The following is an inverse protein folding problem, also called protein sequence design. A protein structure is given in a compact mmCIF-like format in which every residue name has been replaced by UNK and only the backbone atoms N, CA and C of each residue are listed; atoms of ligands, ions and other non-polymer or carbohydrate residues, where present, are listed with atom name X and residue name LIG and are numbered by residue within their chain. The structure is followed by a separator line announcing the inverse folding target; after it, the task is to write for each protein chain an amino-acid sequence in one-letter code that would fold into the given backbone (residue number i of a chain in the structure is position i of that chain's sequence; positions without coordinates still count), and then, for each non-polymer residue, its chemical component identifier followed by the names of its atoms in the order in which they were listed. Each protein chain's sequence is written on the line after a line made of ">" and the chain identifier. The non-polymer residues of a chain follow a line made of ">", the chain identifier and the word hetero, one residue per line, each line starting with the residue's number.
data_IF_288770193503
#
_entry.id   IF_288770193503
#
_cell.length_a   1.000
_cell.length_b   1.000
_cell.length_c   1.000
_cell.angle_alpha   90.00
_cell.angle_beta   90.00
_cell.angle_gamma   90.00
#
_symmetry.space_group_name_H-M   'P 1'
#
loop_
_entity.id
_entity.type
_entity.pdbx_description
1 polymer ?
#
# COMPACT_ATOMS: atom_id res chain seq x y z
N UNK A 1 -17.18 -11.76 -10.33
CA UNK A 1 -15.82 -12.78 -9.72
C UNK A 1 -14.93 -12.31 -8.91
N UNK A 2 -15.25 -11.74 -7.23
CA UNK A 2 -14.34 -11.03 -6.15
C UNK A 2 -12.94 -11.58 -6.21
N UNK A 3 -13.22 -12.65 -6.42
CA UNK A 3 -11.81 -13.72 -6.06
C UNK A 3 -10.12 -12.87 -6.59
N UNK A 4 -10.48 -12.49 -8.03
CA UNK A 4 -9.08 -11.98 -8.63
C UNK A 4 -8.63 -10.78 -7.65
N UNK A 5 -9.72 -10.32 -7.11
CA UNK A 5 -8.39 -9.24 -6.43
C UNK A 5 -7.64 -9.77 -4.84
N UNK A 6 -8.30 -10.57 -4.48
CA UNK A 6 -7.34 -11.36 -3.27
C UNK A 6 -5.87 -11.75 -4.02
N UNK A 7 -5.51 -12.11 -4.95
CA UNK A 7 -4.38 -12.12 -5.83
C UNK A 7 -3.42 -11.27 -5.54
N UNK A 8 -4.21 -9.53 -5.61
CA UNK A 8 -2.91 -8.21 -5.57
C UNK A 8 -2.95 -7.68 -4.01
N UNK A 9 -3.56 -8.34 -3.09
CA UNK A 9 -3.41 -8.28 -2.03
C UNK A 9 -1.87 -8.12 -1.33
N UNK A 10 -1.36 -9.57 -1.23
CA UNK A 10 0.03 -10.17 -1.04
C UNK A 10 0.71 -9.63 -1.65
N UNK A 11 1.21 -9.03 -2.47
CA UNK A 11 2.01 -7.85 -3.33
C UNK A 11 2.17 -6.98 -3.22
N UNK A 12 0.87 -5.97 -2.82
CA UNK A 12 0.56 -4.33 -2.63
C UNK A 12 1.38 -4.76 -0.67
N UNK A 13 0.85 -5.85 -0.15
CA UNK A 13 1.10 -5.67 1.94
C UNK A 13 2.88 -6.35 1.58
N UNK A 14 3.51 -6.64 0.41
CA UNK A 14 4.71 -7.36 0.64
C UNK A 14 5.26 -5.48 0.12
N UNK A 15 4.76 -4.76 -0.48
CA UNK A 15 5.42 -3.72 -1.10
C UNK A 15 5.46 -2.67 0.05
N UNK A 16 4.31 -2.64 0.61
CA UNK A 16 4.31 -1.72 1.79
C UNK A 16 4.66 -1.93 2.53
N UNK A 17 4.98 -3.15 3.22
CA UNK A 17 5.84 -3.95 4.33
C UNK A 17 7.37 -3.54 3.94
N UNK A 18 7.58 -3.69 3.00
CA UNK A 18 9.47 -3.69 1.92
C UNK A 18 9.75 -2.11 2.51
N UNK A 19 9.12 -0.95 1.85
CA UNK A 19 8.40 0.28 1.08
C UNK A 19 9.08 0.69 3.25
N UNK A 20 8.33 0.54 4.68
CA UNK A 20 8.31 0.83 5.75
C UNK A 20 9.83 0.70 6.08
N UNK A 21 10.21 -1.12 5.89
CA UNK A 21 11.51 -1.61 6.50
C UNK A 21 12.57 -0.49 5.61
N UNK A 22 12.84 0.00 4.38
CA UNK A 22 13.31 0.89 3.72
C UNK A 22 13.40 2.05 4.18
N UNK A 23 11.81 2.62 4.46
CA UNK A 23 12.09 4.17 5.16
C UNK A 23 12.55 4.18 6.92
N UNK A 24 12.22 3.20 7.62
CA UNK A 24 12.66 3.26 8.40
C UNK A 24 14.30 3.19 8.61
N UNK A 25 14.77 2.33 7.63
CA UNK A 25 16.58 2.26 7.65
C UNK A 25 16.90 2.99 7.18
N UNK A 26 16.47 4.05 6.21
CA UNK A 26 16.86 5.20 5.84
C UNK A 26 16.89 6.64 7.03
N UNK A 27 15.83 6.48 8.00
CA UNK A 27 15.70 7.37 8.68
C UNK A 27 16.45 7.35 9.60
N UNK A 28 17.28 6.14 10.08
CA UNK A 28 17.87 5.89 10.97
C UNK A 28 19.18 6.39 10.29
N UNK A 29 19.66 5.52 9.43
CA UNK A 29 20.75 6.03 8.76
C UNK A 29 20.98 7.57 8.41
N UNK A 30 20.62 8.61 7.76
CA UNK A 30 20.87 9.84 7.67
C UNK A 30 18.89 10.75 7.60
N UNK A 31 18.17 10.04 7.51
CA UNK A 31 16.83 10.98 6.55
C UNK A 31 16.11 11.65 7.85
N UNK A 32 15.86 12.70 7.11
CA UNK A 32 14.75 13.93 8.04
C UNK A 32 13.42 13.07 8.22
N UNK A 33 12.57 13.53 9.09
CA UNK A 33 11.22 13.01 9.50
C UNK A 33 10.55 13.09 7.91
N UNK A 34 10.22 14.31 7.59
CA UNK A 34 9.26 14.22 6.40
C UNK A 34 9.82 13.22 5.32
N UNK A 35 11.02 12.98 4.71
CA UNK A 35 11.21 11.88 3.50
C UNK A 35 10.98 10.80 4.43
N UNK A 36 10.95 10.18 5.83
CA UNK A 36 10.35 9.06 5.81
C UNK A 36 9.02 8.88 5.61
N UNK A 37 8.63 10.14 5.96
CA UNK A 37 6.62 9.55 6.18
C UNK A 37 6.62 9.88 4.60
N UNK A 38 6.94 10.73 3.39
CA UNK A 38 6.79 10.73 1.69
C UNK A 38 6.80 9.12 1.41
N UNK A 39 8.08 8.51 1.79
CA UNK A 39 8.35 7.59 1.80
C UNK A 39 6.92 6.01 2.03
N UNK A 40 6.71 6.13 3.34
CA UNK A 40 6.00 5.64 3.85
C UNK A 40 3.86 5.64 3.16
N UNK A 41 4.20 6.65 2.77
CA UNK A 41 3.05 7.18 2.00
C UNK A 41 2.57 6.72 0.49
N UNK A 42 4.29 6.90 -0.12
CA UNK A 42 4.00 6.16 -1.58
C UNK A 42 3.99 4.58 -1.78
N UNK A 43 4.82 4.05 -0.39
CA UNK A 43 4.82 2.50 -0.41
C UNK A 43 3.56 1.92 -0.02
N UNK A 44 2.75 2.53 0.67
CA UNK A 44 1.44 2.19 1.06
C UNK A 44 -0.41 2.60 -0.15
N UNK A 45 0.32 3.59 -0.62
CA UNK A 45 -0.32 4.17 -1.81
C UNK A 45 -1.09 2.86 -2.98
N UNK A 46 -0.10 1.97 -3.32
CA UNK A 46 -0.84 0.71 -3.51
C UNK A 46 -2.00 -0.12 -3.40
N UNK A 47 -1.57 -0.26 -2.23
CA UNK A 47 -2.80 -0.93 -1.06
C UNK A 47 -3.90 -0.53 -1.10
N UNK A 48 -4.16 1.18 -0.85
CA UNK A 48 -4.87 2.19 -0.52
C UNK A 48 -5.54 2.17 -2.21
N UNK A 49 -5.09 2.10 -3.36
CA UNK A 49 -5.66 1.89 -4.88
C UNK A 49 -6.23 0.44 -4.70
N UNK A 50 -6.11 -0.54 -4.56
CA UNK A 50 -6.56 -1.98 -4.32
C UNK A 50 -7.51 -1.88 -3.59
N UNK A 51 -7.87 -0.93 -2.15
CA UNK A 51 -8.94 -1.17 -1.16
C UNK A 51 -9.88 -0.39 -1.90
N UNK A 52 -9.85 0.71 -2.59
CA UNK A 52 -10.41 1.20 -3.93
C UNK A 52 -11.42 1.01 -4.76
N UNK A 53 -10.62 0.37 -5.66
CA UNK A 53 -10.83 -0.78 -6.32
C UNK A 53 -11.87 -2.05 -6.01
N UNK A 54 -11.58 -2.29 -4.85
CA UNK A 54 -12.11 -3.51 -4.33
C UNK A 54 -14.03 -2.69 -3.84
N UNK A 55 -13.53 -1.51 -2.99
CA UNK A 55 -15.13 -0.89 -2.71
C UNK A 55 -15.75 -0.97 -3.58
N UNK A 56 -15.18 0.08 -4.72
CA UNK A 56 -15.62 0.24 -6.25
C UNK A 56 -16.83 -1.25 -6.78
N UNK A 57 -15.98 -2.24 -6.89
CA UNK A 57 -16.81 -3.80 -7.26
C UNK A 57 -17.47 -3.90 -6.61
N UNK A 58 -17.17 -3.71 -5.69
CA UNK A 58 -18.41 -4.22 -4.42
C UNK A 58 -19.32 -3.71 -4.42
N UNK A 59 -19.62 -2.19 -4.50
CA UNK A 59 -20.39 -0.93 -4.59
C UNK A 59 -21.82 -1.73 -5.90
N UNK A 60 -20.55 -1.67 -6.92
CA UNK A 60 -21.44 -2.28 -8.36
C UNK A 60 -22.34 -3.51 -8.04
N UNK A 61 -21.25 -4.40 -7.19
CA UNK A 61 -22.23 -5.88 -7.32
C UNK A 61 -23.67 -5.76 -6.29
N UNK A 62 -23.85 -4.37 -5.44
CA UNK A 62 -24.90 -4.38 -4.25
C UNK A 62 -25.91 -3.91 -5.48
N UNK A 63 -25.61 -2.94 -6.41
CA UNK A 63 -26.34 -1.98 -7.29
C UNK A 63 -27.00 -2.72 -8.48
#
# INVERSE_FOLDING_TARGET
>A
MPMKWFLFLPPALAVGWFGTRTALHIRSSRGSKGDSLTMLALCWSPLMAWALAYLLSLSRSLS
#
